data_IF_958362966293
#
_entry.id   IF_958362966293
#
_cell.length_a   1.000
_cell.length_b   1.000
_cell.length_c   1.000
_cell.angle_alpha   90.00
_cell.angle_beta   90.00
_cell.angle_gamma   90.00
#
_symmetry.space_group_name_H-M   'P 1'
#
loop_
_entity.id
_entity.type
_entity.pdbx_description
1 polymer ?
#
# COMPACT_ATOMS: atom_id res chain seq x y z
N UNK A 1 58.05 17.38 7.41
CA UNK A 1 57.17 17.56 6.64
C UNK A 1 56.80 16.40 6.48
N UNK A 2 55.09 15.55 6.63
CA UNK A 2 54.77 14.33 6.24
C UNK A 2 54.40 14.69 4.71
N UNK A 3 54.94 13.62 3.87
CA UNK A 3 54.54 13.89 2.61
C UNK A 3 53.29 13.55 2.39
N UNK A 4 52.44 14.24 1.73
CA UNK A 4 50.92 13.34 1.71
C UNK A 4 50.62 12.46 1.22
N UNK A 5 49.76 11.41 1.74
CA UNK A 5 49.65 10.09 1.21
C UNK A 5 49.66 9.97 -0.22
N UNK A 6 50.07 8.77 -0.69
CA UNK A 6 49.96 8.84 -2.38
C UNK A 6 48.55 8.79 -3.11
N UNK A 7 47.64 8.21 -2.00
CA UNK A 7 46.50 7.88 -2.45
C UNK A 7 45.86 9.54 -2.69
N UNK A 8 45.70 10.23 -1.40
CA UNK A 8 45.46 11.73 -1.59
C UNK A 8 45.98 12.66 -2.47
N UNK A 9 47.06 12.24 -2.78
CA UNK A 9 47.75 13.10 -3.84
C UNK A 9 47.18 13.40 -5.62
N UNK A 10 46.44 11.90 -5.30
CA UNK A 10 45.90 11.38 -7.16
C UNK A 10 44.89 12.81 -7.14
N UNK A 11 44.21 12.78 -8.52
CA UNK A 11 43.47 14.20 -8.83
C UNK A 11 41.87 13.82 -7.87
N UNK A 12 40.75 14.62 -7.95
CA UNK A 12 39.57 14.51 -7.09
C UNK A 12 38.74 12.90 -7.98
N UNK A 13 39.03 13.10 -9.81
CA UNK A 13 38.24 12.14 -10.47
C UNK A 13 38.72 11.32 -10.44
N UNK A 14 40.06 10.90 -9.90
CA UNK A 14 41.05 9.55 -9.78
C UNK A 14 40.29 8.77 -8.77
N UNK A 15 40.23 9.67 -7.21
CA UNK A 15 39.59 9.08 -6.11
C UNK A 15 38.15 8.84 -6.30
N UNK A 16 37.59 9.60 -7.06
CA UNK A 16 36.23 9.31 -7.24
C UNK A 16 35.74 7.89 -7.69
N UNK A 17 36.69 7.58 -9.07
CA UNK A 17 36.47 6.08 -9.31
C UNK A 17 37.20 5.14 -8.62
N UNK A 18 38.25 5.30 -7.51
CA UNK A 18 38.53 4.50 -6.45
C UNK A 18 37.20 4.55 -5.20
N UNK A 19 37.20 5.38 -5.03
CA UNK A 19 35.79 5.10 -4.33
C UNK A 19 34.68 4.17 -4.83
N UNK A 20 34.05 4.55 -6.32
CA UNK A 20 32.85 3.94 -6.18
C UNK A 20 33.42 2.22 -6.43
N UNK A 21 34.53 2.13 -7.38
CA UNK A 21 34.75 0.57 -6.76
C UNK A 21 34.73 0.32 -5.59
N UNK A 22 35.23 1.19 -4.80
CA UNK A 22 35.77 0.50 -3.81
C UNK A 22 34.05 -0.19 -2.80
N UNK A 23 33.10 0.36 -2.92
CA UNK A 23 31.64 0.32 -2.51
C UNK A 23 30.87 -0.31 -3.61
N UNK A 24 31.54 -0.71 -4.84
CA UNK A 24 30.49 -1.44 -5.83
C UNK A 24 30.16 -3.09 -5.12
N UNK A 25 29.46 -3.47 -5.48
CA UNK A 25 28.80 -4.49 -5.77
C UNK A 25 28.05 -5.20 -6.61
N UNK A 26 28.04 -6.57 -7.22
CA UNK A 26 28.47 -7.07 -8.26
C UNK A 26 26.49 -7.15 -8.39
N UNK A 27 25.70 -7.20 -7.79
CA UNK A 27 24.16 -7.43 -8.00
C UNK A 27 23.66 -5.74 -6.90
N UNK A 28 24.01 -5.57 -6.34
CA UNK A 28 24.21 -4.28 -5.15
C UNK A 28 23.96 -4.42 -3.74
N UNK A 29 22.78 -3.60 -3.47
CA UNK A 29 22.56 -3.93 -1.94
C UNK A 29 20.97 -4.17 -1.98
N UNK A 30 20.94 -5.03 -0.71
CA UNK A 30 19.77 -5.77 -0.41
C UNK A 30 19.15 -5.07 0.73
N UNK A 31 17.40 -5.32 1.33
CA UNK A 31 17.03 -4.99 2.48
C UNK A 31 17.52 -6.32 2.84
N UNK A 32 18.12 -5.77 4.42
CA UNK A 32 18.00 -7.23 5.85
C UNK A 32 16.34 -7.02 6.63
N UNK A 33 15.82 -7.68 5.64
CA UNK A 33 14.54 -8.41 6.76
C UNK A 33 13.97 -8.73 7.60
N UNK A 34 15.25 -9.36 8.37
CA UNK A 34 15.20 -9.85 10.14
C UNK A 34 15.50 -8.65 11.13
N UNK A 35 16.51 -7.51 10.66
CA UNK A 35 17.02 -6.38 10.98
C UNK A 35 15.69 -5.45 11.01
N UNK A 36 14.78 -5.25 9.57
CA UNK A 36 13.66 -4.33 9.22
C UNK A 36 12.57 -4.68 10.27
N UNK A 37 12.29 -6.33 10.19
CA UNK A 37 11.09 -6.64 10.94
C UNK A 37 11.52 -6.48 12.05
N UNK A 38 12.14 -6.81 13.09
CA UNK A 38 13.13 -6.25 14.26
C UNK A 38 12.80 -4.74 14.87
N UNK A 39 13.36 -4.27 13.65
CA UNK A 39 13.16 -3.01 13.77
C UNK A 39 11.21 -2.05 14.09
N UNK A 40 10.63 -2.91 12.88
CA UNK A 40 9.00 -2.48 12.76
C UNK A 40 8.91 -3.26 14.70
N UNK A 41 8.85 -4.39 14.41
CA UNK A 41 8.27 -4.92 15.77
C UNK A 41 9.12 -4.15 17.12
N UNK A 42 9.94 -4.09 16.94
CA UNK A 42 10.32 -2.60 18.60
C UNK A 42 9.82 -1.60 18.33
N UNK A 43 9.57 -0.90 17.21
CA UNK A 43 8.23 0.38 17.36
C UNK A 43 6.74 -0.18 17.76
N UNK A 44 6.14 -1.15 17.64
CA UNK A 44 4.90 -1.45 18.07
C UNK A 44 4.85 -1.76 19.86
N UNK A 45 6.01 -2.18 20.00
CA UNK A 45 6.26 -1.89 21.87
C UNK A 45 6.58 -0.73 22.62
N UNK A 46 6.82 -0.09 21.77
CA UNK A 46 7.47 1.45 22.49
C UNK A 46 5.97 2.07 22.19
N UNK A 47 6.03 3.52 23.55
CA UNK A 47 5.27 4.45 23.68
C UNK A 47 4.76 5.15 22.16
N UNK A 48 3.87 5.36 21.67
CA UNK A 48 3.41 6.08 20.42
C UNK A 48 4.05 7.28 20.32
N UNK A 49 4.63 8.38 21.44
CA UNK A 49 5.39 9.62 21.35
C UNK A 49 6.58 9.47 21.40
N UNK A 50 7.23 8.32 20.59
CA UNK A 50 8.52 8.28 20.31
C UNK A 50 8.45 8.59 18.51
N UNK A 51 9.60 10.12 18.44
CA UNK A 51 9.72 9.79 16.93
C UNK A 51 10.44 8.32 16.12
N UNK A 52 10.13 8.68 14.73
CA UNK A 52 10.27 7.66 13.90
C UNK A 52 11.99 7.77 13.79
N UNK A 53 12.05 6.41 14.37
CA UNK A 53 13.75 6.13 14.47
C UNK A 53 14.51 5.94 13.05
N UNK A 54 15.25 6.76 12.54
CA UNK A 54 16.27 5.79 11.37
C UNK A 54 16.64 4.28 11.61
N UNK A 55 16.22 3.29 10.79
CA UNK A 55 16.53 2.36 10.52
C UNK A 55 17.48 1.80 10.17
N UNK A 56 18.96 1.93 10.93
CA UNK A 56 20.01 1.87 10.78
C UNK A 56 20.38 0.21 10.19
N UNK A 57 21.49 0.33 9.35
CA UNK A 57 21.68 -1.11 9.34
C UNK A 57 21.52 -2.12 8.53
N UNK A 58 20.26 -1.57 7.81
CA UNK A 58 18.89 -2.34 7.12
C UNK A 58 19.28 -2.39 5.87
N UNK A 59 20.18 -2.10 5.29
CA UNK A 59 21.04 -2.84 3.74
C UNK A 59 22.58 -3.05 4.29
N UNK A 60 22.47 -4.39 3.70
CA UNK A 60 23.50 -4.82 2.98
C UNK A 60 23.79 -5.23 1.50
N UNK A 61 25.17 -6.13 1.44
CA UNK A 61 25.76 -6.47 -0.15
C UNK A 61 24.43 -7.73 -0.61
N UNK A 62 24.36 -7.94 -1.81
CA UNK A 62 23.22 -9.32 -1.99
C UNK A 62 24.11 -9.81 -1.82
N UNK A 63 25.08 -10.68 -1.43
CA UNK A 63 25.97 -11.63 -1.30
C UNK A 63 26.06 -11.72 0.72
N UNK A 64 25.01 -10.74 0.99
CA UNK A 64 24.56 -11.15 2.24
C UNK A 64 25.59 -10.22 3.59
N UNK A 65 26.71 -10.00 3.17
CA UNK A 65 28.00 -9.25 3.67
C UNK A 65 27.47 -7.69 4.40
N UNK A 66 27.74 -7.50 5.19
CA UNK A 66 28.01 -5.66 5.43
C UNK A 66 28.44 -4.86 4.12
N UNK A 67 27.80 -3.77 4.41
CA UNK A 67 28.52 -2.77 3.51
C UNK A 67 29.75 -2.13 3.87
N UNK A 68 30.67 -2.60 3.64
CA UNK A 68 32.53 -2.33 3.87
C UNK A 68 32.62 -0.67 3.83
N UNK A 69 32.31 -0.01 5.10
CA UNK A 69 32.83 1.94 5.00
C UNK A 69 34.03 2.23 5.54
N UNK A 70 34.83 0.93 5.92
CA UNK A 70 36.09 1.45 6.68
C UNK A 70 36.74 2.40 5.92
N UNK A 71 37.30 2.51 4.61
CA UNK A 71 37.45 3.55 4.01
C UNK A 71 37.11 5.01 4.44
N UNK A 72 35.87 5.11 4.10
CA UNK A 72 35.48 6.35 5.06
C UNK A 72 35.97 6.33 6.35
N UNK A 73 35.87 5.83 7.08
CA UNK A 73 36.45 6.12 8.59
C UNK A 73 38.28 6.69 8.97
N UNK A 74 38.81 6.38 7.48
CA UNK A 74 40.14 6.92 7.65
C UNK A 74 40.42 8.23 8.24
N UNK A 75 39.92 8.86 7.49
CA UNK A 75 40.10 9.99 7.99
C UNK A 75 38.81 11.33 7.27
N UNK A 76 38.65 12.50 7.91
CA UNK A 76 37.84 13.46 7.44
C UNK A 76 37.50 13.76 5.65
N UNK A 77 38.69 13.95 5.43
CA UNK A 77 38.47 14.12 3.23
C UNK A 77 37.96 13.23 3.05
N UNK A 78 38.54 11.75 3.73
CA UNK A 78 37.67 10.65 2.72
C UNK A 78 36.36 10.41 3.08
N UNK A 79 36.09 10.83 4.25
CA UNK A 79 34.41 10.77 4.87
C UNK A 79 33.45 11.60 3.94
N UNK A 80 33.86 13.08 3.58
CA UNK A 80 33.38 14.10 2.62
C UNK A 80 33.02 13.40 1.64
N UNK A 81 34.36 13.12 0.66
CA UNK A 81 34.40 12.57 -0.25
C UNK A 81 33.62 11.76 -1.01
N UNK A 82 33.74 10.54 0.03
CA UNK A 82 32.55 9.52 -0.19
C UNK A 82 31.34 9.28 -0.12
N UNK A 83 30.58 10.64 0.56
CA UNK A 83 29.33 10.57 0.58
C UNK A 83 28.30 10.39 -0.27
N UNK A 84 27.44 9.36 0.33
CA UNK A 84 26.44 9.00 -1.11
C UNK A 84 27.01 8.03 -2.04
N UNK A 85 28.19 8.14 -1.93
CA UNK A 85 28.88 7.20 -3.49
C UNK A 85 28.12 5.84 -3.48
N UNK A 86 28.14 5.03 -2.17
CA UNK A 86 27.84 4.22 -2.13
C UNK A 86 25.91 3.69 -2.38
N UNK A 87 25.50 4.63 -2.29
CA UNK A 87 24.12 4.60 -3.06
C UNK A 87 24.27 5.33 -4.93
N UNK A 88 25.02 5.99 -4.87
CA UNK A 88 25.13 6.07 -6.33
C UNK A 88 25.40 5.44 -7.23
N UNK A 89 26.47 4.60 -6.70
CA UNK A 89 27.10 3.35 -7.22
C UNK A 89 26.17 2.03 -7.08
N UNK A 90 25.05 1.55 -6.39
CA UNK A 90 24.73 0.33 -6.21
C UNK A 90 23.15 0.30 -6.38
N UNK A 91 22.77 -0.05 -6.71
CA UNK A 91 20.80 -0.31 -6.90
C UNK A 91 20.67 -1.23 -6.10
N UNK A 92 19.59 -1.00 -5.39
CA UNK A 92 19.02 -1.66 -4.08
C UNK A 92 17.66 -1.83 -4.73
N UNK A 93 17.69 -3.56 -4.14
CA UNK A 93 16.61 -4.28 -4.24
C UNK A 93 16.36 -4.35 -3.10
N UNK A 94 14.63 -4.38 -3.67
CA UNK A 94 13.56 -4.92 -2.16
C UNK A 94 12.90 -5.92 -2.86
N UNK A 95 12.36 -6.96 -1.79
CA UNK A 95 11.45 -8.02 -1.91
C UNK A 95 10.03 -8.11 -1.05
N UNK A 96 9.04 -8.55 -1.74
CA UNK A 96 8.33 -9.06 -0.75
C UNK A 96 9.06 -9.60 1.15
N UNK A 97 7.66 -8.96 2.04
CA UNK A 97 8.74 -9.10 2.95
C UNK A 97 7.41 -9.69 4.12
N UNK A 98 7.82 -10.96 5.29
CA UNK A 98 7.38 -11.49 5.76
C UNK A 98 8.01 -12.21 6.96
N UNK A 99 7.11 -11.92 7.97
CA UNK A 99 7.91 -12.93 9.09
C UNK A 99 6.96 -13.55 10.49
N UNK A 100 6.91 -14.39 11.16
CA UNK A 100 6.08 -14.89 12.02
C UNK A 100 5.03 -14.14 12.83
N UNK A 101 5.60 -12.98 13.08
CA UNK A 101 4.97 -11.35 13.48
C UNK A 101 4.18 -10.98 12.52
N UNK A 102 5.00 -10.29 11.59
CA UNK A 102 4.64 -9.43 10.79
C UNK A 102 3.64 -9.81 9.91
N UNK A 103 3.16 -11.02 9.75
CA UNK A 103 2.20 -11.83 8.88
C UNK A 103 1.40 -11.52 9.77
N UNK A 104 1.19 -11.47 11.17
CA UNK A 104 -0.31 -11.29 11.78
C UNK A 104 -0.54 -9.31 11.82
N UNK A 105 0.60 -9.05 11.19
CA UNK A 105 -0.01 -7.18 11.45
C UNK A 105 -0.55 -6.97 9.96
N UNK A 106 0.02 -7.67 8.80
CA UNK A 106 -0.31 -7.61 7.10
C UNK A 106 -1.47 -8.57 7.13
N UNK A 107 -2.02 -9.18 8.02
CA UNK A 107 -3.41 -10.00 7.76
C UNK A 107 -4.40 -8.77 8.43
N UNK A 108 -4.03 -8.12 9.36
CA UNK A 108 -5.10 -7.10 10.20
C UNK A 108 -5.06 -6.06 9.26
N UNK A 109 -4.06 -5.28 8.99
CA UNK A 109 -3.83 -4.20 7.57
C UNK A 109 -4.78 -4.67 6.74
N UNK A 110 -4.58 -5.86 5.82
CA UNK A 110 -5.09 -5.56 4.83
C UNK A 110 -6.73 -6.10 5.18
N UNK A 111 -7.17 -6.75 6.06
CA UNK A 111 -8.54 -6.83 6.71
C UNK A 111 -8.88 -5.28 6.61
N UNK A 112 -8.33 -4.62 7.14
CA UNK A 112 -8.57 -3.52 7.67
C UNK A 112 -8.93 -2.37 6.10
N UNK A 113 -8.15 -2.34 5.86
CA UNK A 113 -7.87 -1.31 4.55
C UNK A 113 -8.90 -2.42 3.28
N UNK A 114 -8.71 -3.28 2.88
CA UNK A 114 -9.68 -3.82 1.89
C UNK A 114 -10.88 -4.11 2.22
N UNK A 115 -11.19 -4.83 2.88
CA UNK A 115 -12.30 -5.62 3.81
C UNK A 115 -12.88 -4.47 4.43
N UNK A 116 -13.01 -3.83 5.22
CA UNK A 116 -13.98 -2.42 6.08
C UNK A 116 -13.23 -1.29 5.47
N UNK A 117 -12.41 -0.65 5.21
CA UNK A 117 -12.13 0.65 4.67
C UNK A 117 -12.59 0.61 3.30
N UNK A 118 -12.16 0.46 1.85
CA UNK A 118 -12.76 0.56 0.96
C UNK A 118 -14.01 0.35 0.67
N UNK A 119 -15.04 -1.08 1.32
CA UNK A 119 -15.72 -2.06 1.20
C UNK A 119 -16.47 -1.45 2.23
N UNK A 120 -16.80 -0.82 2.86
CA UNK A 120 -17.39 0.42 3.60
C UNK A 120 -17.83 1.75 3.07
N UNK A 121 -16.41 2.21 2.66
CA UNK A 121 -16.94 3.56 1.73
C UNK A 121 -17.47 3.52 0.44
N UNK A 122 -17.07 2.23 -0.57
CA UNK A 122 -18.12 2.36 -1.82
C UNK A 122 -19.35 1.99 -1.25
N UNK A 123 -19.87 1.04 -0.37
CA UNK A 123 -21.31 1.06 0.23
C UNK A 123 -21.66 1.89 0.47
N UNK A 124 -21.20 2.89 1.55
CA UNK A 124 -21.70 4.34 1.93
C UNK A 124 -21.99 5.10 0.74
N UNK A 125 -21.33 5.26 0.35
CA UNK A 125 -21.18 6.00 -1.69
C UNK A 125 -22.35 5.66 -2.23
N UNK A 126 -22.98 4.76 -2.20
CA UNK A 126 -23.79 4.30 -2.88
C UNK A 126 -25.17 3.86 -2.15
N UNK A 127 -25.35 4.17 -1.13
CA UNK A 127 -26.40 4.81 0.09
C UNK A 127 -26.17 5.96 -0.06
N UNK A 128 -25.80 6.73 0.02
CA UNK A 128 -25.62 8.34 0.63
C UNK A 128 -25.08 9.25 -0.41
N UNK A 129 -24.78 8.77 -1.59
CA UNK A 129 -24.36 9.63 -2.77
C UNK A 129 -25.35 10.54 -3.23
N UNK A 130 -26.90 10.15 -3.25
CA UNK A 130 -27.67 11.12 -3.59
C UNK A 130 -28.02 12.08 -2.97
N UNK A 131 -27.48 12.10 -2.00
CA UNK A 131 -27.83 13.54 -1.08
C UNK A 131 -26.22 14.65 -0.64
N UNK A 132 -25.63 14.04 -1.67
CA UNK A 132 -24.79 15.09 -2.12
C UNK A 132 -24.93 16.45 -2.81
N UNK A 133 -24.44 17.41 -1.86
CA UNK A 133 -25.03 18.94 -2.66
C UNK A 133 -24.46 19.19 -3.94
N UNK A 134 -25.08 20.22 -4.45
CA UNK A 134 -25.19 20.49 -5.73
C UNK A 134 -23.66 21.17 -6.44
N UNK A 135 -23.22 21.83 -5.04
CA UNK A 135 -22.24 22.94 -6.04
C UNK A 135 -20.96 21.59 -5.87
N UNK A 136 -20.91 20.88 -5.03
CA UNK A 136 -19.74 19.82 -4.42
C UNK A 136 -20.02 18.74 -5.64
N UNK A 137 -21.22 18.50 -6.39
CA UNK A 137 -21.48 17.38 -7.56
C UNK A 137 -20.32 18.00 -8.15
N UNK A 138 -21.05 19.40 -8.96
CA UNK A 138 -19.98 20.16 -10.18
C UNK A 138 -18.98 20.14 -9.66
N UNK A 139 -18.44 20.47 -8.71
CA UNK A 139 -17.05 19.95 -8.14
C UNK A 139 -16.04 18.83 -8.57
N UNK A 140 -16.79 17.74 -8.32
CA UNK A 140 -16.04 16.42 -8.14
C UNK A 140 -16.57 15.99 -9.66
N UNK A 141 -17.58 16.69 -10.21
CA UNK A 141 -16.99 16.53 -12.25
C UNK A 141 -16.23 17.11 -12.43
N UNK A 142 -15.77 18.41 -12.23
CA UNK A 142 -14.67 18.85 -13.05
C UNK A 142 -13.26 17.96 -12.54
N UNK A 143 -13.15 17.83 -11.38
CA UNK A 143 -11.98 16.88 -10.69
C UNK A 143 -12.13 15.72 -11.44
N UNK A 144 -12.87 14.59 -11.63
CA UNK A 144 -13.43 13.67 -12.56
C UNK A 144 -14.27 13.23 -13.45
N UNK A 145 -14.39 13.74 -14.49
CA UNK A 145 -15.07 13.73 -15.52
C UNK A 145 -15.35 12.42 -16.05
N UNK A 146 -14.77 11.53 -15.52
CA UNK A 146 -14.84 10.35 -16.15
C UNK A 146 -15.65 9.49 -15.10
N UNK A 147 -16.23 10.03 -13.80
CA UNK A 147 -17.40 9.98 -13.02
C UNK A 147 -18.30 10.43 -13.13
N UNK A 148 -18.45 11.68 -13.68
CA UNK A 148 -19.54 12.72 -14.00
C UNK A 148 -20.77 11.26 -13.96
N UNK A 149 -21.11 10.83 -15.35
CA UNK A 149 -22.39 9.52 -15.63
C UNK A 149 -22.65 9.38 -14.38
N UNK A 150 -21.94 8.44 -13.59
CA UNK A 150 -22.25 7.83 -12.11
C UNK A 150 -22.93 8.81 -11.35
N UNK A 151 -22.20 10.33 -10.84
CA UNK A 151 -23.01 11.33 -10.31
C UNK A 151 -24.15 11.61 -10.62
N UNK A 152 -24.22 11.64 -12.11
CA UNK A 152 -25.82 12.37 -12.62
C UNK A 152 -26.30 10.91 -12.37
N UNK A 153 -26.80 9.70 -12.89
CA UNK A 153 -27.58 8.62 -12.20
C UNK A 153 -28.23 8.82 -10.64
N UNK A 154 -26.73 8.81 -9.89
CA UNK A 154 -26.94 8.93 -8.43
C UNK A 154 -28.23 10.02 -7.91
N UNK A 155 -27.25 11.08 -8.98
CA UNK A 155 -28.89 12.39 -8.46
C UNK A 155 -30.07 11.76 -8.71
N UNK A 156 -30.31 11.04 -10.35
CA UNK A 156 -31.34 10.97 -10.77
C UNK A 156 -32.88 9.79 -10.26
N UNK A 157 -31.72 8.64 -9.57
CA UNK A 157 -32.48 7.49 -9.01
C UNK A 157 -32.83 7.76 -7.95
N UNK A 158 -32.19 8.90 -7.05
CA UNK A 158 -32.17 9.07 -5.62
C UNK A 158 -31.70 7.84 -4.44
N UNK A 159 -32.89 7.75 -3.30
CA UNK A 159 -32.66 6.62 -2.66
C UNK A 159 -33.64 5.66 -2.71
N UNK A 160 -34.21 5.39 -4.71
CA UNK A 160 -34.95 4.31 -4.91
C UNK A 160 -35.01 3.15 -5.26
N UNK A 161 -33.54 3.12 -5.54
CA UNK A 161 -32.60 2.08 -6.36
C UNK A 161 -33.08 0.54 -5.60
N UNK A 162 -33.33 -0.29 -6.06
CA UNK A 162 -33.49 -1.79 -5.61
C UNK A 162 -32.22 -2.29 -5.13
N UNK A 163 -30.92 -1.84 -5.46
CA UNK A 163 -29.27 -2.50 -4.71
C UNK A 163 -28.92 -1.41 -3.36
N UNK A 164 -29.79 -0.16 -3.24
CA UNK A 164 -29.18 0.33 -2.11
C UNK A 164 -29.91 0.11 -0.84
N UNK A 165 -31.37 -0.79 -0.98
CA UNK A 165 -32.07 -1.31 0.18
C UNK A 165 -32.10 -2.68 -0.09
N UNK A 166 -31.13 -3.48 -0.92
CA UNK A 166 -30.57 -4.49 -0.48
C UNK A 166 -29.37 -5.07 0.11
N UNK A 167 -28.56 -3.55 0.10
CA UNK A 167 -27.15 -3.58 1.01
C UNK A 167 -27.27 -3.55 2.44
N UNK A 168 -28.94 -2.96 3.15
CA UNK A 168 -28.70 -2.49 4.00
C UNK A 168 -29.06 -3.61 5.58
N UNK A 169 -28.41 -4.81 5.48
CA UNK A 169 -28.90 -6.11 5.88
C UNK A 169 -28.04 -7.27 6.26
N UNK A 170 -28.15 -8.01 7.29
CA UNK A 170 -26.94 -9.00 6.69
C UNK A 170 -27.37 -10.47 5.75
N UNK A 171 -28.50 -10.09 5.68
CA UNK A 171 -29.50 -10.73 4.32
C UNK A 171 -28.67 -10.31 2.96
N UNK A 172 -28.44 -8.90 3.01
CA UNK A 172 -27.40 -8.43 1.58
C UNK A 172 -26.05 -8.60 1.47
N UNK A 173 -25.52 -8.66 2.72
CA UNK A 173 -24.17 -9.23 2.78
C UNK A 173 -24.10 -10.39 2.41
N UNK A 174 -25.35 -11.24 3.27
CA UNK A 174 -25.25 -12.82 3.31
C UNK A 174 -25.50 -13.84 1.73
N UNK A 175 -25.91 -12.21 0.98
CA UNK A 175 -26.42 -12.61 -0.47
C UNK A 175 -25.27 -12.34 -1.54
N UNK A 176 -24.53 -11.49 -1.38
CA UNK A 176 -23.18 -11.25 -1.23
C UNK A 176 -22.12 -12.32 -1.42
N UNK A 177 -22.26 -12.63 -0.09
CA UNK A 177 -20.95 -13.86 0.27
C UNK A 177 -22.08 -15.29 -0.36
N UNK A 178 -23.05 -15.75 -0.72
CA UNK A 178 -23.77 -16.65 -1.14
C UNK A 178 -23.89 -16.78 -2.64
N UNK A 179 -24.09 -15.56 -3.23
CA UNK A 179 -24.13 -15.57 -4.61
C UNK A 179 -23.12 -15.31 -5.33
N UNK A 180 -21.73 -15.67 -5.19
CA UNK A 180 -20.50 -15.12 -5.70
C UNK A 180 -20.21 -13.93 -6.51
N UNK A 181 -20.74 -12.79 -5.49
CA UNK A 181 -20.96 -11.47 -6.12
C UNK A 181 -21.64 -11.35 -7.85
N UNK A 182 -22.08 -11.92 -8.35
CA UNK A 182 -22.65 -12.36 -9.87
C UNK A 182 -23.78 -11.49 -9.74
N UNK A 183 -24.75 -11.01 -9.04
CA UNK A 183 -25.97 -10.22 -9.24
C UNK A 183 -26.00 -8.79 -9.16
N UNK A 184 -24.84 -8.47 -7.76
CA UNK A 184 -25.11 -7.06 -7.71
C UNK A 184 -24.47 -5.76 -8.77
N UNK A 185 -24.34 -6.16 -9.20
CA UNK A 185 -22.51 -5.53 -10.18
C UNK A 185 -23.08 -4.15 -11.11
N UNK A 186 -24.57 -3.89 -10.97
CA UNK A 186 -24.75 -2.51 -11.70
C UNK A 186 -24.00 -0.96 -11.42
N UNK A 187 -23.20 -0.51 -10.28
CA UNK A 187 -22.71 0.19 -9.60
C UNK A 187 -21.39 -0.11 -9.07
N UNK A 188 -20.39 -1.15 -9.42
CA UNK A 188 -19.52 -1.38 -9.00
C UNK A 188 -18.64 -0.77 -9.98
N UNK A 189 -17.31 -0.02 -9.22
CA UNK A 189 -16.16 0.66 -10.06
C UNK A 189 -15.05 -0.69 -10.08
N UNK A 190 -14.12 -0.38 -11.46
CA UNK A 190 -13.61 1.13 -11.50
C UNK A 190 -13.88 1.62 -12.59
N UNK A 191 -14.81 1.22 -13.65
CA UNK A 191 -15.33 1.91 -14.31
C UNK A 191 -14.74 1.51 -15.54
N UNK A 192 -13.42 1.15 -15.58
CA UNK A 192 -12.52 0.95 -16.52
C UNK A 192 -11.20 1.89 -16.32
N UNK A 193 -11.38 2.44 -14.90
CA UNK A 193 -10.25 3.06 -14.41
C UNK A 193 -9.44 2.58 -13.49
N UNK A 194 -8.27 2.60 -12.69
CA UNK A 194 -7.55 2.20 -11.83
C UNK A 194 -8.17 2.55 -10.71
N UNK A 195 -8.68 1.28 -10.28
CA UNK A 195 -8.88 1.16 -8.59
C UNK A 195 -8.57 2.14 -7.66
N UNK A 196 -7.72 2.19 -7.62
CA UNK A 196 -6.60 3.48 -6.81
C UNK A 196 -7.19 4.76 -7.11
N UNK A 197 -7.67 5.38 -8.51
CA UNK A 197 -8.03 6.20 -8.60
C UNK A 197 -9.59 6.16 -8.54
N UNK A 198 -10.44 5.13 -8.36
CA UNK A 198 -11.58 4.85 -7.99
C UNK A 198 -12.05 5.43 -6.35
N UNK A 199 -10.73 4.09 -5.73
CA UNK A 199 -11.18 4.95 -4.40
C UNK A 199 -10.60 6.02 -3.86
N UNK A 200 -9.79 7.29 -4.85
CA UNK A 200 -9.42 8.57 -4.30
C UNK A 200 -10.79 9.29 -4.66
N UNK A 201 -11.51 8.81 -6.05
CA UNK A 201 -12.85 9.71 -5.90
C UNK A 201 -13.87 9.23 -4.72
N UNK A 202 -13.89 7.74 -4.45
CA UNK A 202 -15.00 7.99 -3.28
C UNK A 202 -14.86 8.47 -2.13
N UNK A 203 -13.62 8.72 -1.77
CA UNK A 203 -12.81 9.48 -0.12
C UNK A 203 -13.50 10.73 -0.63
N UNK A 204 -13.61 11.12 -1.41
CA UNK A 204 -13.21 12.73 -2.13
C UNK A 204 -14.75 13.02 -1.90
N UNK A 205 -15.81 11.72 -2.81
CA UNK A 205 -17.27 11.95 -2.68
C UNK A 205 -17.95 11.66 -1.61
N UNK A 206 -17.58 11.29 -0.71
CA UNK A 206 -17.68 10.86 0.63
C UNK A 206 -17.25 12.33 1.88
N UNK A 207 -16.21 13.07 1.32
CA UNK A 207 -16.53 13.95 2.04
C UNK A 207 -16.53 15.33 1.87
N UNK A 208 -17.87 14.79 0.80
CA UNK A 208 -18.42 16.25 0.07
C UNK A 208 -19.61 15.71 0.35
N UNK A 209 -20.23 14.90 0.62
CA UNK A 209 -21.23 14.39 1.28
C UNK A 209 -21.63 14.56 2.74
N UNK A 210 -20.61 14.51 3.19
CA UNK A 210 -20.21 15.09 4.97
C UNK A 210 -19.69 16.44 4.98
N UNK A 211 -19.96 17.13 3.92
CA UNK A 211 -19.84 18.59 4.28
C UNK A 211 -21.14 19.50 4.56
N UNK A 212 -22.65 18.25 4.10
CA UNK A 212 -23.98 19.32 4.33
C UNK A 212 -24.35 18.56 5.98
N UNK A 213 -25.13 19.05 6.81
CA UNK A 213 -26.06 18.20 7.55
C UNK A 213 -27.09 17.01 7.24
N UNK A 214 -27.70 17.09 6.12
CA UNK A 214 -28.25 15.61 5.40
C UNK A 214 -27.45 14.53 4.71
N UNK A 215 -26.44 15.14 4.82
CA UNK A 215 -25.33 13.98 3.88
C UNK A 215 -24.56 13.07 5.03
N UNK A 216 -24.32 13.63 6.08
CA UNK A 216 -23.69 13.30 7.21
C UNK A 216 -24.86 12.45 7.66
N UNK A 217 -26.12 12.75 7.91
CA UNK A 217 -27.22 12.03 8.40
C UNK A 217 -27.02 11.05 7.53
N UNK A 218 -27.05 11.06 6.65
CA UNK A 218 -27.28 9.55 5.38
C UNK A 218 -26.18 8.78 5.80
N UNK A 219 -24.98 9.36 5.67
CA UNK A 219 -23.56 8.45 5.72
C UNK A 219 -24.09 8.16 7.54
N UNK A 220 -24.07 8.91 8.72
CA UNK A 220 -24.59 7.55 10.01
C UNK A 220 -26.02 6.42 9.67
N UNK A 221 -26.72 6.96 9.00
CA UNK A 221 -28.01 5.99 8.68
C UNK A 221 -27.30 4.80 8.51
N UNK A 222 -26.81 4.63 7.37
CA UNK A 222 -25.86 3.59 6.44
C UNK A 222 -24.91 3.07 7.60
N UNK A 223 -24.24 4.11 8.51
CA UNK A 223 -23.70 3.11 9.45
C UNK A 223 -24.47 2.19 10.70
N UNK A 224 -25.36 2.81 11.08
CA UNK A 224 -26.90 2.40 11.77
C UNK A 224 -27.01 1.31 11.35
N UNK A 225 -27.63 1.27 10.42
CA UNK A 225 -28.13 0.01 9.78
C UNK A 225 -27.13 -1.23 9.55
N UNK A 226 -26.34 -0.80 8.72
CA UNK A 226 -24.87 -2.24 8.68
C UNK A 226 -24.58 -2.26 9.73
N UNK A 227 -23.91 -1.80 10.67
CA UNK A 227 -23.17 -2.03 11.60
C UNK A 227 -23.46 -1.49 12.92
N UNK A 228 -24.81 -2.54 13.46
CA UNK A 228 -25.73 -1.71 14.79
C UNK A 228 -24.89 -2.29 15.71
N UNK A 229 -23.88 -3.11 15.83
CA UNK A 229 -23.36 -4.10 16.70
C UNK A 229 -22.09 -2.73 17.37
N UNK A 230 -21.77 -2.15 16.13
CA UNK A 230 -20.13 -1.70 16.19
C UNK A 230 -20.33 0.09 16.09
N UNK A 231 -21.57 0.13 16.01
CA UNK A 231 -22.02 1.95 15.30
C UNK A 231 -21.82 2.79 16.57
N UNK A 232 -21.20 2.32 18.10
CA UNK A 232 -20.86 3.24 19.11
C UNK A 232 -20.05 3.17 19.63
N UNK A 233 -18.82 2.14 18.34
CA UNK A 233 -17.57 2.16 18.88
C UNK A 233 -16.66 2.54 17.78
N UNK A 234 -16.99 3.24 16.76
CA UNK A 234 -16.16 3.30 15.30
C UNK A 234 -17.34 4.81 14.79
N UNK A 235 -16.96 5.97 14.89
CA UNK A 235 -17.80 7.00 14.54
C UNK A 235 -17.56 6.87 12.83
N UNK A 236 -19.03 6.94 12.17
CA UNK A 236 -19.12 6.51 10.80
C UNK A 236 -18.57 7.60 10.04
N UNK A 237 -17.97 8.68 10.49
CA UNK A 237 -16.97 9.50 9.67
C UNK A 237 -15.18 9.10 9.53
N UNK A 238 -15.20 8.45 10.44
CA UNK A 238 -13.62 7.85 10.35
C UNK A 238 -13.74 6.78 9.24
N UNK A 239 -14.59 6.31 8.40
CA UNK A 239 -14.16 5.83 7.20
C UNK A 239 -13.94 6.70 5.89
N UNK A 240 -14.75 8.25 6.13
CA UNK A 240 -14.17 8.88 5.18
C UNK A 240 -12.65 9.49 6.15
N UNK A 241 -12.01 9.95 6.92
CA UNK A 241 -11.56 10.71 7.61
C UNK A 241 -10.10 9.88 7.27
N UNK A 242 -9.92 8.34 7.36
CA UNK A 242 -8.85 7.60 7.62
C UNK A 242 -7.84 8.10 6.32
N UNK A 243 -6.11 8.46 6.87
CA UNK A 243 -4.78 8.70 6.43
C UNK A 243 -4.28 7.25 6.19
N UNK A 244 -4.22 6.09 6.88
CA UNK A 244 -3.29 5.29 6.31
C UNK A 244 -3.44 5.10 4.62
N UNK A 245 -2.54 4.75 4.16
CA UNK A 245 -2.19 4.76 2.46
C UNK A 245 -1.93 3.31 2.82
N UNK A 246 -2.61 2.58 1.26
CA UNK A 246 -2.56 1.17 1.18
C UNK A 246 -1.03 0.78 1.19
N UNK A 247 0.02 1.50 0.40
CA UNK A 247 1.30 0.93 0.98
C UNK A 247 1.65 0.96 1.75
N UNK A 248 1.24 1.12 3.09
CA UNK A 248 1.82 1.39 4.38
C UNK A 248 2.14 0.23 4.55
N UNK A 249 3.43 0.08 5.82
CA UNK A 249 4.09 -0.56 6.85
C UNK A 249 3.33 -0.12 7.98
N UNK A 250 2.16 -0.35 8.60
CA UNK A 250 1.50 0.17 9.56
C UNK A 250 2.49 0.09 11.11
N UNK A 251 2.53 1.17 11.71
CA UNK A 251 3.17 0.64 13.29
C UNK A 251 2.07 1.09 14.37
N UNK A 252 2.43 1.10 15.53
CA UNK A 252 1.92 0.32 16.66
C UNK A 252 0.60 1.38 16.89
N UNK A 253 0.32 3.05 16.53
CA UNK A 253 -0.34 3.77 16.44
C UNK A 253 -1.09 3.22 15.16
N UNK A 254 -1.03 3.41 13.88
CA UNK A 254 -2.00 2.86 13.29
C UNK A 254 -2.85 1.88 13.74
N UNK A 255 -1.68 1.10 13.95
CA UNK A 255 -2.56 -0.17 14.70
C UNK A 255 -3.87 -0.07 15.58
N UNK A 256 -3.48 1.05 16.60
CA UNK A 256 -4.74 1.24 17.54
C UNK A 256 -5.50 1.99 16.77
N UNK A 257 -5.73 2.67 15.89
CA UNK A 257 -6.96 2.96 14.68
C UNK A 257 -7.37 1.43 14.14
N UNK A 258 -6.71 0.50 13.76
CA UNK A 258 -7.45 -0.97 13.61
C UNK A 258 -7.79 -1.53 14.76
N UNK A 259 -7.53 -1.38 15.93
CA UNK A 259 -7.76 -2.60 17.38
C UNK A 259 -8.99 -2.29 17.92
N UNK A 260 -9.74 -0.79 17.71
CA UNK A 260 -11.23 -0.01 18.01
C UNK A 260 -12.30 -1.38 17.22
N UNK A 261 -12.44 -1.50 15.84
CA UNK A 261 -12.81 -2.32 14.90
C UNK A 261 -12.45 -3.47 15.75
N UNK A 262 -11.57 -4.43 15.93
CA UNK A 262 -11.55 -5.81 16.83
C UNK A 262 -12.52 -5.72 17.93
N UNK A 263 -12.58 -5.27 18.65
CA UNK A 263 -13.27 -4.79 20.20
C UNK A 263 -14.92 -5.27 19.89
N UNK A 264 -15.49 -5.37 18.41
CA UNK A 264 -16.54 -5.92 18.33
C UNK A 264 -16.94 -7.55 17.76
N UNK A 265 -15.79 -8.09 17.80
CA UNK A 265 -16.36 -9.16 16.96
C UNK A 265 -14.49 -10.21 17.27
N UNK A 266 -15.00 -11.06 19.15
CA UNK A 266 -14.06 -11.96 19.86
C UNK A 266 -14.11 -12.83 18.65
N UNK A 267 -14.88 -13.41 18.25
CA UNK A 267 -14.88 -15.11 17.40
C UNK A 267 -13.75 -14.99 16.35
N UNK A 268 -13.42 -13.40 15.78
CA UNK A 268 -12.29 -13.65 15.16
C UNK A 268 -11.09 -13.35 14.97
N UNK A 269 -10.77 -13.08 16.26
CA UNK A 269 -9.55 -12.77 17.04
C UNK A 269 -9.03 -14.34 17.27
N UNK A 270 -9.77 -15.46 17.86
CA UNK A 270 -9.17 -16.52 17.50
C UNK A 270 -8.74 -17.67 16.60
N UNK A 271 -9.45 -17.07 15.75
CA UNK A 271 -9.28 -17.78 14.31
C UNK A 271 -8.25 -16.95 13.29
N UNK A 272 -7.88 -15.72 13.60
CA UNK A 272 -6.72 -14.48 13.04
C UNK A 272 -5.42 -15.60 13.86
N UNK A 273 -5.80 -15.60 14.74
CA UNK A 273 -4.37 -16.31 15.61
C UNK A 273 -3.88 -17.75 15.05
N UNK A 274 -4.46 -18.46 14.54
CA UNK A 274 -4.19 -19.94 14.39
C UNK A 274 -4.05 -19.64 12.82
N UNK A 275 -4.51 -19.05 12.26
CA UNK A 275 -4.15 -18.28 10.61
C UNK A 275 -2.37 -18.79 10.67
N UNK A 276 -2.29 -19.55 9.54
CA UNK A 276 -0.46 -19.85 9.26
C UNK A 276 -0.44 -19.24 7.92
N UNK A 277 -1.53 -19.01 6.97
CA UNK A 277 -1.32 -18.20 5.87
C UNK A 277 0.06 -16.46 6.21
N UNK A 278 0.90 -16.77 5.14
CA UNK A 278 2.06 -16.09 4.76
C UNK A 278 1.25 -14.94 4.44
N UNK A 279 0.76 -13.90 5.21
CA UNK A 279 0.32 -12.10 4.67
C UNK A 279 2.05 -11.57 4.24
N UNK A 280 2.41 -10.94 3.36
CA UNK A 280 3.15 -10.09 3.23
C UNK A 280 3.38 -8.80 2.44
N UNK A 281 4.30 -7.65 3.11
CA UNK A 281 4.14 -6.41 2.51
C UNK A 281 5.00 -6.14 1.04
N UNK A 282 4.03 -6.10 0.33
CA UNK A 282 5.25 -5.48 -1.16
C UNK A 282 6.30 -5.44 -1.02
N UNK A 283 7.27 -5.43 -2.12
CA UNK A 283 8.29 -4.69 -2.03
C UNK A 283 8.52 -3.28 -2.22
N UNK A 284 7.32 -2.63 -2.99
CA UNK A 284 7.02 -1.28 -3.06
C UNK A 284 6.82 -0.90 -1.71
N UNK A 285 5.82 -0.83 -0.32
CA UNK A 285 5.87 -0.37 0.88
C UNK A 285 6.61 -0.78 1.73
N UNK A 286 7.69 -1.94 1.43
CA UNK A 286 9.00 -2.05 2.43
C UNK A 286 9.46 -0.87 1.68
N UNK A 287 9.99 -0.92 0.66
CA UNK A 287 11.00 0.42 -0.10
C UNK A 287 10.73 1.89 0.71
N UNK A 288 9.17 2.07 0.11
CA UNK A 288 9.01 3.67 0.98
C UNK A 288 9.43 3.30 2.64
N UNK A 289 8.89 2.43 2.98
CA UNK A 289 8.72 2.48 4.38
C UNK A 289 10.73 2.81 4.85
N UNK A 290 11.76 1.75 4.50
CA UNK A 290 13.01 2.23 4.50
C UNK A 290 13.29 3.21 3.85
N UNK A 291 13.28 3.78 2.66
CA UNK A 291 13.06 5.16 1.93
C UNK A 291 12.71 6.09 2.75
N UNK A 292 11.88 6.28 3.42
CA UNK A 292 11.10 7.80 4.04
C UNK A 292 11.73 7.80 5.72
N UNK A 293 12.55 6.43 5.86
CA UNK A 293 13.67 6.68 7.51
C UNK A 293 14.71 7.20 7.31
N UNK A 294 15.48 7.17 5.55
CA UNK A 294 16.67 7.79 5.84
C UNK A 294 16.33 9.33 5.40
N UNK A 295 17.46 9.99 5.84
CA UNK A 295 17.59 11.53 5.90
C UNK A 295 17.41 12.00 4.39
N UNK A 296 16.82 13.06 4.19
CA UNK A 296 16.70 13.36 2.88
C UNK A 296 18.17 14.19 1.74
N UNK A 297 19.60 14.16 3.35
CA UNK A 297 20.58 14.13 2.14
C UNK A 297 20.85 12.72 1.12
N UNK A 298 20.67 11.64 2.38
CA UNK A 298 20.84 10.29 1.99
C UNK A 298 20.36 9.90 0.51
N UNK A 299 18.80 10.26 0.88
CA UNK A 299 18.30 10.00 -0.33
C UNK A 299 18.08 10.41 -2.03
N UNK A 300 19.20 11.44 -1.81
CA UNK A 300 19.30 12.41 -2.85
C UNK A 300 20.52 11.73 -3.79
N UNK A 301 21.30 10.54 -3.09
CA UNK A 301 22.25 10.31 -3.78
C UNK A 301 21.89 8.73 -4.07
N UNK A 302 20.36 8.39 -4.05
CA UNK A 302 20.02 7.35 -4.53
C UNK A 302 19.73 7.51 -6.15
N UNK A 303 20.43 6.27 -6.78
CA UNK A 303 20.04 6.18 -7.92
C UNK A 303 19.24 4.76 -8.98
N UNK A 304 19.37 4.26 -8.44
CA UNK A 304 18.13 2.79 -8.94
C UNK A 304 18.04 2.03 -7.35
N UNK A 305 16.66 1.82 -7.74
CA UNK A 305 15.50 0.99 -7.07
C UNK A 305 14.82 -0.15 -7.36
N UNK A 306 15.12 -1.42 -7.10
CA UNK A 306 14.17 -2.60 -7.78
C UNK A 306 13.24 -3.27 -6.51
N UNK A 307 12.03 -3.64 -7.33
CA UNK A 307 11.40 -3.73 -6.36
C UNK A 307 10.98 -4.94 -6.96
N UNK A 308 11.71 -6.48 -6.33
CA UNK A 308 10.64 -7.57 -6.66
C UNK A 308 9.42 -7.87 -6.02
N UNK A 309 8.15 -7.54 -7.24
CA UNK A 309 7.25 -7.83 -6.25
C UNK A 309 7.22 -9.68 -6.57
N UNK A 310 7.90 -10.41 -5.74
CA UNK A 310 7.91 -11.83 -5.90
C UNK A 310 6.96 -12.91 -5.62
N UNK A 311 5.96 -12.19 -4.81
CA UNK A 311 5.00 -12.90 -3.66
C UNK A 311 3.91 -12.08 -4.01
N UNK A 312 2.07 -12.75 -4.17
CA UNK A 312 1.38 -12.20 -3.45
C UNK A 312 1.42 -11.19 -2.07
N UNK A 313 1.10 -9.92 -2.03
CA UNK A 313 1.34 -8.59 -0.89
C UNK A 313 -0.36 -8.74 -0.65
N UNK A 314 -0.43 -8.01 0.64
CA UNK A 314 -1.43 -7.31 1.38
C UNK A 314 -1.91 -6.22 0.61
N UNK A 315 -3.11 -5.20 0.86
CA UNK A 315 -3.54 -4.32 0.82
C UNK A 315 -3.35 -3.52 -0.60
N UNK A 316 -3.68 -4.10 -1.82
CA UNK A 316 -4.18 -4.37 -2.87
C UNK A 316 -2.88 -3.48 -3.81
N UNK A 317 -1.33 -4.40 -3.68
CA UNK A 317 -0.20 -4.03 -3.94
C UNK A 317 -0.50 -3.25 -5.85
N UNK A 318 -1.11 -3.92 -6.52
CA UNK A 318 -1.01 -3.07 -7.43
C UNK A 318 -0.71 -1.54 -7.78
N UNK A 319 -1.45 -0.75 -6.61
CA UNK A 319 -1.48 0.73 -6.63
C UNK A 319 -0.26 1.37 -5.79
N UNK A 320 0.62 0.53 -5.50
CA UNK A 320 1.67 0.75 -3.80
C UNK A 320 2.88 1.74 -4.55
N UNK A 321 2.83 1.39 -5.84
CA UNK A 321 3.80 2.72 -7.14
C UNK A 321 3.42 4.11 -6.54
N UNK A 322 1.96 4.48 -6.11
CA UNK A 322 1.93 6.13 -5.88
C UNK A 322 2.57 6.36 -4.39
N UNK A 323 2.89 5.78 -3.77
CA UNK A 323 3.60 6.04 -2.77
C UNK A 323 5.62 6.39 -2.90
N UNK A 324 5.67 6.45 -4.12
CA UNK A 324 7.27 6.42 -4.43
C UNK A 324 7.05 7.73 -5.38
N UNK A 325 6.41 8.27 -5.78
CA UNK A 325 5.94 9.70 -5.95
C UNK A 325 6.73 11.21 -5.68
N UNK A 326 6.22 11.25 -4.25
CA UNK A 326 6.65 11.92 -3.52
C UNK A 326 8.68 12.05 -3.09
N UNK A 327 9.05 10.69 -3.66
CA UNK A 327 10.34 10.18 -3.18
C UNK A 327 10.91 10.85 -4.87
N UNK A 328 10.35 10.17 -6.16
CA UNK A 328 10.81 10.43 -6.99
C UNK A 328 10.74 11.83 -7.84
N UNK A 329 10.27 12.62 -6.79
CA UNK A 329 9.83 14.01 -6.94
C UNK A 329 10.78 15.01 -6.30
N UNK A 330 11.54 14.06 -5.24
CA UNK A 330 12.46 14.75 -4.04
C UNK A 330 13.68 14.78 -4.87
N UNK A 331 13.72 13.53 -5.63
CA UNK A 331 15.48 12.87 -6.09
C UNK A 331 14.72 12.56 -7.91
N UNK A 332 14.74 13.94 -8.81
CA UNK A 332 14.55 13.25 -10.11
C UNK A 332 15.66 12.64 -10.91
N UNK A 333 16.72 12.13 -9.93
CA UNK A 333 18.21 11.36 -10.77
C UNK A 333 17.68 10.11 -10.26
N UNK A 334 16.31 9.21 -9.42
CA UNK A 334 16.23 8.32 -9.11
C UNK A 334 15.38 7.49 -9.88
N UNK A 335 15.88 6.37 -10.36
CA UNK A 335 15.20 5.38 -10.90
C UNK A 335 14.22 3.95 -10.67
N UNK A 336 13.11 3.97 -10.74
CA UNK A 336 12.56 2.70 -9.94
C UNK A 336 12.28 1.70 -10.67
N UNK A 337 12.84 0.73 -10.90
CA UNK A 337 12.57 -0.83 -11.75
C UNK A 337 11.22 -1.58 -10.50
N UNK A 338 10.21 -1.83 -10.86
CA UNK A 338 9.20 -2.61 -10.48
C UNK A 338 8.73 -3.92 -11.12
N UNK A 339 9.79 -5.34 -10.87
CA UNK A 339 9.21 -6.39 -11.45
C UNK A 339 8.10 -7.07 -11.01
N UNK A 340 7.30 -8.03 -11.35
CA UNK A 340 5.99 -8.33 -10.57
C UNK A 340 6.34 -9.91 -11.34
N UNK A 341 6.01 -10.48 -10.41
CA UNK A 341 6.10 -12.08 -10.70
C UNK A 341 4.69 -12.44 -11.17
N UNK A 342 3.79 -13.01 -12.11
CA UNK A 342 3.08 -12.92 -12.69
C UNK A 342 2.12 -14.86 -11.87
N UNK A 343 3.37 -15.19 -11.92
CA UNK A 343 3.10 -16.50 -11.36
C UNK A 343 2.71 -16.65 -9.86
N UNK A 344 3.66 -15.71 -8.97
CA UNK A 344 3.78 -16.00 -8.01
C UNK A 344 3.22 -14.76 -7.08
N UNK A 345 2.09 -13.37 -7.97
CA UNK A 345 1.83 -12.43 -7.21
C UNK A 345 0.84 -12.18 -8.24
N UNK A 346 1.06 -12.07 -9.75
CA UNK A 346 -0.16 -11.48 -10.66
C UNK A 346 -1.65 -12.55 -10.37
N UNK A 347 -1.26 -13.71 -11.02
CA UNK A 347 -2.20 -14.99 -11.33
C UNK A 347 -2.49 -15.42 -9.40
N UNK A 348 -2.13 -15.35 -8.32
CA UNK A 348 -2.87 -15.72 -7.58
C UNK A 348 -3.73 -15.21 -6.39
N UNK A 349 -4.01 -14.11 -7.39
CA UNK A 349 -5.63 -13.44 -6.80
C UNK A 349 -7.17 -14.11 -7.51
N UNK A 350 -7.34 -14.75 -6.42
CA UNK A 350 -8.43 -15.74 -7.15
C UNK A 350 -10.13 -15.28 -6.47
N UNK A 351 -10.93 -14.42 -7.03
CA UNK A 351 -12.20 -13.47 -6.43
C UNK A 351 -13.17 -15.18 -6.09
N UNK A 352 -12.65 -16.34 -5.85
CA UNK A 352 -13.55 -17.62 -5.26
C UNK A 352 -13.01 -17.81 -3.95
N UNK A 353 -11.62 -17.11 -3.39
CA UNK A 353 -11.43 -17.73 -2.40
C UNK A 353 -10.76 -16.01 -1.34
N UNK A 354 -11.03 -16.16 -0.43
CA UNK A 354 -11.33 -14.75 0.31
C UNK A 354 -9.95 -14.65 0.91
N UNK A 355 -8.77 -15.36 1.34
CA UNK A 355 -7.77 -15.28 1.90
C UNK A 355 -6.45 -16.16 0.96
N UNK A 356 -5.25 -15.57 1.11
CA UNK A 356 -3.75 -16.37 0.40
C UNK A 356 -4.39 -18.47 0.65
N UNK A 357 -4.34 -18.65 2.06
CA UNK A 357 -4.31 -20.11 2.64
C UNK A 357 -5.47 -20.77 2.01
N UNK A 358 -6.84 -20.10 1.78
CA UNK A 358 -8.11 -21.00 1.08
C UNK A 358 -7.83 -21.16 -0.29
N UNK A 359 -6.62 -20.05 -1.06
CA UNK A 359 -6.78 -20.60 -2.27
C UNK A 359 -5.94 -22.28 -2.26
N UNK A 360 -4.95 -22.11 -1.24
CA UNK A 360 -4.26 -23.39 -1.81
C UNK A 360 -4.80 -24.53 -1.05
N UNK A 361 -5.55 -24.37 0.06
CA UNK A 361 -6.66 -25.62 0.65
C UNK A 361 -7.09 -26.90 -0.09
N UNK A 362 -6.80 -27.53 -0.44
CA UNK A 362 -7.51 -28.52 -1.58
C UNK A 362 -9.16 -28.75 -0.28
N UNK A 363 -9.15 -28.64 0.77
CA UNK A 363 -10.71 -28.69 1.86
C UNK A 363 -11.57 -27.92 1.30
N UNK A 364 -11.07 -26.71 0.78
CA UNK A 364 -11.71 -25.26 0.07
C UNK A 364 -12.52 -25.76 -1.39
N UNK A 365 -11.89 -26.78 -2.23
CA UNK A 365 -11.67 -26.27 -3.51
C UNK A 365 -12.98 -27.58 -3.84
N UNK A 366 -14.00 -27.29 -4.58
CA UNK A 366 -14.81 -28.13 -5.11
C UNK A 366 -14.44 -28.70 -6.92
N UNK A 367 -13.53 -27.89 -7.25
CA UNK A 367 -12.96 -27.79 -8.73
C UNK A 367 -12.02 -28.16 -8.87
N UNK A 368 -11.53 -28.50 -9.94
CA UNK A 368 -9.77 -28.43 -10.56
C UNK A 368 -9.25 -27.17 -10.60
N UNK A 369 -7.85 -27.40 -10.64
CA UNK A 369 -7.04 -26.03 -10.64
C UNK A 369 -7.29 -25.18 -12.64
N UNK A 370 -8.47 -24.01 -12.28
CA UNK A 370 -8.22 -23.46 -13.36
C UNK A 370 -9.08 -22.34 -12.91
N UNK A 371 -7.94 -20.90 -13.18
CA UNK A 371 -8.66 -19.60 -13.35
C UNK A 371 -9.37 -19.40 -14.36
N UNK A 372 -10.46 -18.94 -14.14
CA UNK A 372 -11.30 -18.26 -15.23
C UNK A 372 -10.29 -16.94 -16.30
N UNK A 373 -10.23 -17.33 -17.87
CA UNK A 373 -9.79 -16.47 -18.55
C UNK A 373 -10.13 -15.03 -18.21
N UNK A 374 -11.29 -14.92 -17.69
CA UNK A 374 -11.48 -13.46 -17.30
C UNK A 374 -10.85 -13.36 -16.01
N UNK A 375 -10.21 -13.72 -14.74
CA UNK A 375 -10.05 -13.69 -13.93
C UNK A 375 -8.60 -13.58 -14.06
N UNK A 376 -7.79 -14.03 -14.96
CA UNK A 376 -6.42 -13.86 -15.57
C UNK A 376 -6.15 -12.37 -16.17
N UNK A 377 -6.77 -12.27 -17.43
CA UNK A 377 -6.62 -10.83 -17.51
C UNK A 377 -7.22 -9.90 -16.70
N UNK A 378 -8.35 -9.60 -15.77
CA UNK A 378 -8.44 -8.99 -14.62
C UNK A 378 -7.27 -9.10 -13.60
N UNK A 379 -6.94 -9.74 -13.14
CA UNK A 379 -5.40 -9.44 -12.53
C UNK A 379 -4.36 -8.84 -13.30
N UNK A 380 -4.13 -9.10 -14.73
CA UNK A 380 -2.67 -8.92 -15.11
C UNK A 380 -3.30 -7.21 -15.53
N UNK A 381 -3.98 -7.06 -16.02
CA UNK A 381 -4.97 -5.56 -16.03
C UNK A 381 -4.62 -4.77 -14.92
N UNK A 382 -5.11 -5.02 -13.85
CA UNK A 382 -5.15 -4.05 -12.76
C UNK A 382 -3.69 -3.75 -12.52
N UNK A 383 -2.81 -4.77 -12.92
CA UNK A 383 -1.15 -3.92 -12.43
C UNK A 383 -0.58 -3.19 -13.71
N UNK A 384 -1.16 -3.31 -14.94
CA UNK A 384 -1.04 -2.63 -15.93
C UNK A 384 -1.98 -1.03 -15.82
N UNK A 385 -3.06 -1.17 -15.63
CA UNK A 385 -3.57 0.09 -15.62
C UNK A 385 -3.10 1.28 -14.31
N UNK A 386 -3.10 0.20 -13.09
CA UNK A 386 -2.31 0.96 -11.90
C UNK A 386 -0.80 1.70 -12.50
N UNK A 387 -0.14 0.56 -13.23
CA UNK A 387 1.19 1.33 -13.41
C UNK A 387 1.10 2.82 -14.49
N UNK A 388 0.15 2.50 -15.36
CA UNK A 388 -0.46 3.87 -16.13
C UNK A 388 -1.14 5.35 -15.56
N UNK A 389 -1.79 5.08 -14.32
CA UNK A 389 -2.27 5.77 -13.70
C UNK A 389 -0.77 6.46 -12.87
N UNK A 390 0.41 6.05 -12.85
CA UNK A 390 1.18 6.80 -11.95
C UNK A 390 1.82 8.15 -12.57
N UNK A 391 1.88 8.28 -14.15
CA UNK A 391 2.08 9.15 -14.98
C UNK A 391 1.06 10.70 -14.56
N UNK A 392 -0.22 10.35 -14.66
CA UNK A 392 -1.12 11.45 -14.43
C UNK A 392 -1.40 12.09 -13.40
N UNK A 393 -0.84 10.86 -12.06
CA UNK A 393 -0.60 11.17 -10.46
C UNK A 393 0.28 11.93 -10.18
N UNK A 394 1.62 12.20 -11.04
CA UNK A 394 2.33 12.86 -10.92
C UNK A 394 4.17 12.14 -10.99
N UNK A 395 3.87 11.43 -11.20
CA UNK A 395 5.35 10.35 -11.34
C UNK A 395 5.95 10.90 -12.26
N UNK A 396 7.51 11.27 -12.39
CA UNK A 396 8.31 11.60 -13.31
C UNK A 396 8.90 10.95 -14.07
N UNK A 397 8.97 11.50 -15.23
CA UNK A 397 9.01 10.70 -16.77
C UNK A 397 10.67 9.79 -16.27
N UNK A 398 10.41 8.70 -16.12
CA UNK A 398 11.91 8.17 -16.64
C UNK A 398 12.32 6.93 -15.33
#
# INVERSE_FOLDING_TARGET
MSLPSGFLSLPREIRDIIYAFYVFAEDGYTCNYDRLAGSILSQHERNANTPRRYVAGVLQRADLQPIDLNLSYTCRLVAREMRGVALETNAITFSTMTSNELRIIALRFNHFMVKRFDGDRDAAFRFAGFSMPEGERQGLKLKYPQFAPLLDRMKQEGNTHPETRLTTGWDGLAQWYRSGGGRFRSRMGPYGEAPSLYRTFLKDALTAIASSKFGREQIERFWRETCPKSAHLIPALRVVECKIQHWAVPLAEDMRYLTLDQASNSRSRGTRLRDRTKYRFSAAAVAIHVLQSLPVSSRMHLRRVILNEDREAVADPQCHGLGLIPICKENPLLRVERRVSLWRNAFQTDTAYRSPDARYKPKYRYTPWAMDSSQVTHNVSSWVIEALALEPAGMPSG
#
